data_IF_409290758284
#
_entry.id   IF_409290758284
#
_cell.length_a   1.000
_cell.length_b   1.000
_cell.length_c   1.000
_cell.angle_alpha   90.00
_cell.angle_beta   90.00
_cell.angle_gamma   90.00
#
_symmetry.space_group_name_H-M   'P 1'
#
loop_
_entity.id
_entity.type
_entity.pdbx_description
1 polymer ?
#
# COMPACT_ATOMS: atom_id res chain seq x y z
N UNK A 1 8.98 -6.52 3.88
CA UNK A 1 9.95 -6.69 5.01
C UNK A 1 9.69 -7.65 5.86
N UNK A 2 8.58 -8.00 6.67
CA UNK A 2 7.84 -8.67 7.27
C UNK A 2 7.77 -10.36 6.48
N UNK A 3 7.04 -10.21 5.62
CA UNK A 3 7.32 -11.68 4.61
C UNK A 3 8.89 -12.27 4.53
N UNK A 4 9.69 -11.26 4.15
CA UNK A 4 10.90 -11.77 4.86
C UNK A 4 11.04 -12.46 5.69
N UNK A 5 11.13 -11.47 6.84
CA UNK A 5 11.65 -11.89 8.37
C UNK A 5 10.54 -13.19 9.34
N UNK A 6 9.30 -13.35 8.48
CA UNK A 6 8.53 -14.58 8.58
C UNK A 6 9.14 -15.72 7.61
N UNK A 7 10.23 -15.64 6.85
CA UNK A 7 10.54 -16.91 5.97
C UNK A 7 9.67 -16.91 5.11
N UNK A 8 8.93 -16.09 4.20
CA UNK A 8 7.72 -16.26 3.17
C UNK A 8 8.15 -16.03 2.24
N UNK A 9 9.11 -15.27 1.54
CA UNK A 9 9.43 -15.16 0.05
C UNK A 9 9.62 -15.23 -0.67
N UNK A 10 9.56 -16.93 -0.79
CA UNK A 10 9.30 -17.61 -1.82
C UNK A 10 8.02 -18.03 -2.12
N UNK A 11 6.66 -17.44 -1.47
CA UNK A 11 5.05 -18.00 -1.38
C UNK A 11 4.58 -16.44 -1.43
N UNK A 12 5.04 -15.39 -1.56
CA UNK A 12 4.70 -13.97 -1.54
C UNK A 12 5.52 -12.68 -1.92
N UNK A 13 4.90 -11.97 -3.07
CA UNK A 13 5.06 -11.24 -3.63
C UNK A 13 4.02 -9.88 -2.95
N UNK A 14 5.02 -8.78 -3.07
CA UNK A 14 4.38 -7.37 -2.34
C UNK A 14 5.21 -6.38 -3.06
N UNK A 15 4.18 -5.49 -3.49
CA UNK A 15 4.38 -4.14 -4.28
C UNK A 15 3.22 -3.55 -3.75
N UNK A 16 4.00 -2.17 -3.75
CA UNK A 16 2.83 -0.76 -3.36
C UNK A 16 2.97 0.31 -4.76
N UNK A 17 1.96 0.59 -5.27
CA UNK A 17 1.47 1.42 -6.57
C UNK A 17 0.44 3.14 -6.19
N UNK A 18 -0.06 3.80 -6.56
CA UNK A 18 -0.39 5.29 -6.57
C UNK A 18 -1.69 4.94 -7.82
N UNK A 19 -2.54 5.76 -7.35
CA UNK A 19 -3.68 5.60 -8.25
C UNK A 19 -3.57 6.41 -9.04
N UNK A 20 -2.42 7.11 -9.37
CA UNK A 20 -2.35 8.41 -10.26
C UNK A 20 -0.54 8.70 -10.12
N UNK A 21 0.44 8.87 -11.67
CA UNK A 21 0.93 8.48 -12.05
C UNK A 21 2.12 10.29 -11.33
N UNK A 22 1.82 10.76 -10.59
CA UNK A 22 2.28 12.39 -10.19
C UNK A 22 3.36 12.26 -9.27
N UNK A 23 3.18 10.97 -8.94
CA UNK A 23 4.70 11.03 -8.19
C UNK A 23 5.96 9.46 -8.57
N UNK A 24 5.69 9.14 -10.00
CA UNK A 24 6.32 8.03 -10.62
C UNK A 24 7.86 8.61 -10.58
N UNK A 25 8.53 7.69 -10.11
CA UNK A 25 10.16 7.75 -9.87
C UNK A 25 10.11 8.37 -8.30
N UNK A 26 9.51 8.64 -8.03
CA UNK A 26 9.87 9.68 -7.17
C UNK A 26 10.26 8.78 -5.72
N UNK A 27 11.34 8.94 -4.67
CA UNK A 27 11.38 8.22 -3.75
C UNK A 27 10.29 8.19 -2.77
N UNK A 28 9.70 7.42 -1.43
CA UNK A 28 9.27 7.58 -0.63
C UNK A 28 9.17 8.97 0.16
N UNK A 29 7.93 9.33 1.08
CA UNK A 29 8.11 10.73 1.61
C UNK A 29 9.03 10.40 2.63
N UNK A 30 10.18 11.58 2.78
CA UNK A 30 11.26 11.24 4.08
C UNK A 30 10.32 11.22 5.25
N UNK A 31 9.49 11.45 5.85
CA UNK A 31 8.38 11.45 6.70
C UNK A 31 7.93 9.88 6.74
N UNK A 32 7.99 9.13 6.07
CA UNK A 32 7.45 7.69 5.92
C UNK A 32 8.98 6.97 6.10
N UNK A 33 9.89 7.49 5.58
CA UNK A 33 11.22 6.74 5.88
C UNK A 33 11.81 6.94 6.72
N UNK A 34 11.31 8.25 7.92
CA UNK A 34 11.95 7.94 9.23
C UNK A 34 10.97 7.40 9.93
N UNK A 35 9.88 6.97 10.22
CA UNK A 35 8.87 6.21 10.12
C UNK A 35 9.57 4.96 10.47
N UNK A 36 9.68 4.23 9.17
CA UNK A 36 10.02 2.81 8.60
C UNK A 36 11.33 2.98 9.63
N UNK A 37 12.21 3.83 9.47
CA UNK A 37 13.81 3.66 10.28
C UNK A 37 13.85 3.39 11.62
N UNK A 38 12.54 4.53 12.70
CA UNK A 38 12.20 4.20 13.57
C UNK A 38 11.65 2.90 14.24
N UNK A 39 11.11 2.35 13.09
CA UNK A 39 10.42 0.93 13.29
C UNK A 39 11.72 -0.32 12.72
N UNK A 40 12.98 -0.06 12.64
CA UNK A 40 14.13 -0.84 12.33
C UNK A 40 14.30 -1.58 10.64
N UNK A 41 13.46 -0.53 10.00
CA UNK A 41 13.16 -0.86 8.55
C UNK A 41 14.04 -0.28 7.40
N UNK A 42 15.15 -0.33 7.47
CA UNK A 42 16.38 0.94 6.77
C UNK A 42 16.86 0.57 5.78
N UNK A 43 16.13 -1.36 4.86
CA UNK A 43 16.99 -1.17 3.43
C UNK A 43 15.63 -0.92 2.72
N UNK A 44 14.27 -0.50 3.16
CA UNK A 44 13.25 0.00 2.52
C UNK A 44 13.60 0.79 1.21
N UNK A 45 13.72 0.25 -0.18
CA UNK A 45 13.44 0.95 -1.37
C UNK A 45 12.59 0.97 -2.27
N UNK A 46 11.45 1.14 -2.45
CA UNK A 46 10.65 1.51 -3.50
C UNK A 46 10.79 2.92 -4.11
N UNK A 47 10.39 3.18 -5.74
CA UNK A 47 9.68 3.93 -6.60
C UNK A 47 8.62 4.00 -6.84
N UNK A 48 7.51 5.38 -6.72
CA UNK A 48 6.21 5.33 -6.71
C UNK A 48 5.93 5.12 -8.68
N UNK A 49 4.98 4.00 -8.64
CA UNK A 49 4.49 3.91 -10.32
C UNK A 49 3.26 3.78 -9.71
N UNK A 50 2.78 4.51 -11.18
CA UNK A 50 1.20 4.18 -11.00
C UNK A 50 0.98 2.50 -11.02
N UNK A 51 -0.75 2.44 -10.70
CA UNK A 51 -1.27 0.84 -11.09
C UNK A 51 -1.43 0.74 -12.23
N UNK A 52 -1.60 -0.34 -12.97
CA UNK A 52 -1.82 -0.96 -14.44
C UNK A 52 -2.64 -1.78 -14.48
N UNK A 53 -3.20 -2.00 -15.71
CA UNK A 53 -4.33 -2.78 -15.85
C UNK A 53 -3.70 -4.32 -15.40
N UNK A 54 -2.44 -4.75 -15.61
CA UNK A 54 -1.45 -6.47 -15.51
C UNK A 54 -1.60 -6.20 -14.02
N UNK A 55 -1.81 -5.33 -13.33
CA UNK A 55 -1.79 -5.42 -11.38
C UNK A 55 -2.48 -6.13 -11.05
N UNK A 56 -4.07 -6.05 -12.19
CA UNK A 56 -5.48 -6.68 -11.68
C UNK A 56 -5.73 -7.77 -12.30
N UNK A 57 -4.39 -8.48 -13.01
CA UNK A 57 -4.20 -10.37 -13.05
C UNK A 57 -3.34 -10.90 -13.00
N UNK A 58 -1.95 -9.75 -12.77
CA UNK A 58 -0.57 -10.25 -11.49
C UNK A 58 -0.99 -10.82 -10.44
N UNK A 59 -1.63 -9.75 -9.48
CA UNK A 59 -1.83 -9.77 -7.73
C UNK A 59 -3.12 -10.85 -7.64
N UNK A 60 -3.32 -11.55 -6.81
CA UNK A 60 -4.22 -11.95 -6.08
C UNK A 60 -5.19 -10.53 -5.22
N UNK A 61 -4.47 -10.05 -5.07
CA UNK A 61 -5.22 -9.27 -3.65
C UNK A 61 -4.61 -7.36 -4.38
N UNK A 62 -5.72 -6.85 -4.38
CA UNK A 62 -5.30 -5.31 -4.44
C UNK A 62 -5.76 -4.42 -2.98
N UNK A 63 -4.80 -3.85 -2.30
CA UNK A 63 -5.47 -3.46 -0.98
C UNK A 63 -5.95 -1.64 -1.66
N UNK A 64 -6.79 -1.18 -1.56
CA UNK A 64 -7.11 0.73 -0.89
C UNK A 64 -7.12 0.94 0.46
N UNK A 65 -6.62 1.99 0.61
CA UNK A 65 -6.07 2.61 2.35
C UNK A 65 -7.32 3.13 2.34
N UNK A 66 -8.36 3.57 1.75
CA UNK A 66 -9.61 4.30 1.73
C UNK A 66 -10.43 3.86 0.83
N UNK A 67 -11.57 4.38 0.99
CA UNK A 67 -12.90 4.40 0.37
C UNK A 67 -13.01 4.71 -1.01
N UNK A 68 -12.30 6.21 -1.62
CA UNK A 68 -12.05 6.44 -2.22
C UNK A 68 -11.04 6.02 -3.34
N UNK A 69 -9.85 4.99 -2.94
CA UNK A 69 -8.95 4.08 -3.30
C UNK A 69 -9.68 3.46 -3.92
N UNK A 70 -10.56 2.38 -3.13
CA UNK A 70 -11.47 1.57 -3.87
C UNK A 70 -12.60 1.71 -4.64
N UNK A 71 -13.36 2.56 -4.60
CA UNK A 71 -13.84 3.40 -5.84
C UNK A 71 -12.96 3.34 -6.83
N UNK A 72 -11.83 4.35 -7.10
CA UNK A 72 -10.90 4.23 -8.21
C UNK A 72 -10.57 3.09 -8.61
N UNK A 73 -10.12 1.99 -7.71
CA UNK A 73 -9.78 0.64 -8.17
C UNK A 73 -10.60 -0.08 -9.08
N UNK A 74 -12.04 0.25 -8.73
CA UNK A 74 -13.01 -0.38 -9.32
C UNK A 74 -13.56 0.06 -10.57
N UNK A 75 -13.33 1.68 -10.66
CA UNK A 75 -13.07 2.53 -11.75
C UNK A 75 -12.36 1.50 -12.84
N UNK A 76 -10.90 1.39 -12.48
CA UNK A 76 -10.27 0.87 -13.18
C UNK A 76 -9.95 -0.63 -14.00
N UNK A 77 -10.43 -1.47 -12.48
CA UNK A 77 -10.52 -2.67 -13.03
C UNK A 77 -10.82 -3.19 -14.33
N UNK A 78 -10.08 -4.16 -15.12
CA UNK A 78 -10.72 -4.22 -16.34
C UNK A 78 -11.24 -5.56 -15.95
N UNK A 79 -12.51 -6.07 -17.14
CA UNK A 79 -13.21 -7.04 -17.47
C UNK A 79 -12.46 -8.49 -16.38
N UNK A 80 -11.45 -8.92 -16.91
CA UNK A 80 -10.42 -9.97 -17.01
C UNK A 80 -9.90 -9.68 -15.93
N UNK A 81 -10.07 -8.95 -15.15
CA UNK A 81 -9.59 -9.03 -13.58
C UNK A 81 -9.91 -10.06 -12.37
N UNK A 82 -8.53 -10.75 -12.10
CA UNK A 82 -8.49 -11.68 -11.48
C UNK A 82 -8.47 -11.31 -9.41
N UNK A 83 -8.04 -10.39 -9.83
CA UNK A 83 -7.50 -9.97 -8.32
C UNK A 83 -8.50 -9.35 -7.49
N UNK A 84 -8.79 -9.67 -6.18
CA UNK A 84 -9.84 -9.37 -5.25
C UNK A 84 -8.95 -8.08 -4.47
N UNK A 85 -10.45 -7.07 -4.46
CA UNK A 85 -10.11 -5.60 -4.17
C UNK A 85 -10.67 -5.43 -2.54
N UNK A 86 -9.93 -4.99 -1.88
CA UNK A 86 -10.60 -4.54 -0.24
C UNK A 86 -9.85 -3.52 0.30
N UNK A 87 -10.32 -3.66 1.56
CA UNK A 87 -9.94 -2.19 2.61
C UNK A 87 -8.72 -2.91 2.75
N UNK A 88 -7.68 -2.30 3.31
CA UNK A 88 -6.60 -3.23 4.03
C UNK A 88 -6.79 -3.09 5.48
N UNK A 89 -7.76 -1.80 6.04
CA UNK A 89 -8.27 -1.81 7.23
C UNK A 89 -8.85 -2.78 7.61
N UNK A 90 -9.86 -3.68 6.55
CA UNK A 90 -11.23 -4.26 6.80
C UNK A 90 -9.89 -5.69 7.82
N UNK A 91 -8.71 -6.00 7.82
CA UNK A 91 -7.93 -6.66 8.44
C UNK A 91 -7.08 -5.90 9.97
N UNK A 92 -7.60 -4.51 10.24
CA UNK A 92 -7.09 -4.35 11.72
C UNK A 92 -7.98 -4.88 12.77
N UNK A 93 -7.08 -5.85 13.90
CA UNK A 93 -7.91 -6.03 15.01
C UNK A 93 -8.83 -5.29 15.80
N UNK A 94 -8.16 -3.71 15.65
CA UNK A 94 -8.99 -2.99 16.61
C UNK A 94 -10.30 -1.99 15.44
N UNK A 95 -10.63 -2.76 14.62
CA UNK A 95 -11.67 -2.64 13.59
C UNK A 95 -11.79 -1.19 12.96
N UNK A 96 -10.60 -0.56 12.84
CA UNK A 96 -10.49 0.76 12.21
C UNK A 96 -10.28 0.18 10.85
N UNK A 97 -11.51 0.66 9.76
CA UNK A 97 -11.09 0.58 7.86
C UNK A 97 -10.41 0.86 7.21
N UNK A 98 -10.34 2.56 8.14
CA UNK A 98 -9.51 3.86 6.93
C UNK A 98 -8.37 4.38 7.67
N UNK A 99 -7.76 4.07 6.35
CA UNK A 99 -6.25 4.22 6.85
C UNK A 99 -5.95 5.75 6.43
N UNK A 100 -6.09 6.59 7.17
CA UNK A 100 -6.02 8.38 6.51
C UNK A 100 -4.46 8.44 6.10
N UNK A 101 -4.89 9.58 5.38
CA UNK A 101 -3.95 10.06 4.32
C UNK A 101 -2.92 11.11 5.50
N UNK A 102 -1.22 10.65 5.96
CA UNK A 102 -0.66 11.21 6.46
C UNK A 102 0.15 12.37 6.23
N UNK A 103 -0.17 12.83 4.66
CA UNK A 103 -0.05 14.00 4.40
C UNK A 103 -0.79 15.32 4.51
N UNK A 104 -1.63 14.47 4.80
CA UNK A 104 -2.92 16.11 5.16
C UNK A 104 -3.16 16.65 6.73
N UNK A 105 -2.25 15.50 7.50
CA UNK A 105 -2.87 15.36 8.86
C UNK A 105 -1.04 16.17 9.94
N UNK A 106 -1.25 17.05 10.05
CA UNK A 106 0.11 17.55 10.50
C UNK A 106 1.02 16.88 11.92
N UNK A 107 0.28 15.81 11.88
CA UNK A 107 1.19 14.83 13.23
C UNK A 107 1.17 13.62 13.10
N UNK A 108 0.47 12.84 12.12
CA UNK A 108 0.35 11.57 12.44
C UNK A 108 0.92 10.48 11.44
N UNK A 109 2.05 10.76 10.88
CA UNK A 109 2.96 9.67 10.53
C UNK A 109 2.94 8.39 11.49
N UNK A 110 3.45 8.80 12.39
CA UNK A 110 3.61 7.58 13.54
C UNK A 110 1.91 6.89 13.82
N UNK A 111 1.06 7.11 13.65
CA UNK A 111 -0.17 6.80 13.82
C UNK A 111 -0.72 5.35 12.88
N UNK A 112 -0.25 5.91 11.73
CA UNK A 112 -0.80 4.83 10.10
C UNK A 112 -0.17 3.59 10.16
N UNK A 113 0.96 3.14 10.78
CA UNK A 113 1.54 2.14 10.85
C UNK A 113 1.50 1.44 11.64
N UNK A 114 0.42 1.12 12.11
CA UNK A 114 0.00 -0.57 13.21
C UNK A 114 0.69 -1.64 12.17
N UNK A 115 2.24 -2.04 13.18
CA UNK A 115 2.43 -3.39 12.46
C UNK A 115 1.80 -4.74 13.36
#
# INVERSE_FOLDING_TARGET
>A
QQVNQLGLSNSWEVESAALIGYHTGKNPDHRAMSTLRDKGITNYSHKARPITEEDFTKFDWIFGMDNNNIQELNNMKPSNSTAKIELLGKYDPQGETIIRDPYYVCNSFNRIYPI
#
